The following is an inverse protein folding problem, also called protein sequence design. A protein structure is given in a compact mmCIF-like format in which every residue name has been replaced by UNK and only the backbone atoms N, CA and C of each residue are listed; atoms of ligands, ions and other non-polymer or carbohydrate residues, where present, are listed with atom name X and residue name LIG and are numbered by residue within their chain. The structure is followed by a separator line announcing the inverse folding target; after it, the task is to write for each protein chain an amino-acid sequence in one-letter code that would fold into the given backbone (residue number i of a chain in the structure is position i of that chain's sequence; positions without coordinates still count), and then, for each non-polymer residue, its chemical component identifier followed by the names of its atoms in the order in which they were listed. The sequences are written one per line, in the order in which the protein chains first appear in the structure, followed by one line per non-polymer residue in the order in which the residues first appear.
data_IF_944393969931
#
_entry.id   IF_944393969931
#
_cell.length_a   1.000
_cell.length_b   1.000
_cell.length_c   1.000
_cell.angle_alpha   90.00
_cell.angle_beta   90.00
_cell.angle_gamma   90.00
#
_symmetry.space_group_name_H-M   'P 1'
#
loop_
_entity.id
_entity.type
_entity.pdbx_description
1 polymer ?
#
# COMPACT_ATOMS: atom_id res chain seq x y z
N UNK A 1 5.63 5.97 1.79
CA UNK A 1 5.37 4.56 2.79
C UNK A 1 5.62 4.84 3.87
N UNK A 2 5.70 3.74 4.81
CA UNK A 2 6.82 3.57 5.65
C UNK A 2 6.41 2.26 6.09
N UNK A 3 6.87 1.28 7.09
CA UNK A 3 7.16 -0.18 7.30
C UNK A 3 6.20 -0.12 8.66
N UNK A 4 5.58 -1.48 8.86
CA UNK A 4 4.71 -2.11 9.60
C UNK A 4 4.52 -2.91 10.40
N UNK A 5 3.74 -3.67 11.11
CA UNK A 5 4.11 -4.50 11.81
C UNK A 5 5.17 -5.05 12.86
N UNK A 6 5.39 -6.06 13.22
CA UNK A 6 6.36 -6.98 14.09
C UNK A 6 7.83 -7.19 12.63
N UNK A 7 8.67 -6.15 13.21
CA UNK A 7 10.01 -5.65 12.67
C UNK A 7 10.04 -5.59 11.54
N UNK A 8 9.20 -4.66 11.10
CA UNK A 8 8.47 -3.73 9.92
C UNK A 8 7.86 -4.72 8.55
N UNK A 9 7.69 -5.57 8.93
CA UNK A 9 7.33 -7.15 8.11
C UNK A 9 6.29 -6.59 6.87
N UNK A 10 5.66 -5.83 7.39
CA UNK A 10 4.44 -5.04 6.29
C UNK A 10 5.11 -3.70 5.55
N UNK A 11 5.13 -3.21 4.29
CA UNK A 11 4.68 -2.44 3.92
C UNK A 11 3.36 -1.08 3.53
N UNK A 12 3.46 -0.04 4.45
CA UNK A 12 2.06 0.83 4.27
C UNK A 12 2.22 1.64 3.12
N UNK A 13 0.98 2.38 2.61
CA UNK A 13 1.63 3.16 2.03
C UNK A 13 -0.05 4.08 1.28
N UNK A 14 0.35 5.41 1.14
CA UNK A 14 -0.80 6.32 0.54
C UNK A 14 -0.68 6.25 -1.24
N UNK A 15 -1.38 5.92 -1.91
CA UNK A 15 -1.49 5.89 -3.26
C UNK A 15 -2.86 7.13 -3.50
N UNK A 16 -2.34 7.44 -4.74
CA UNK A 16 -3.07 8.48 -5.59
C UNK A 16 -3.71 7.91 -6.73
N UNK A 17 -4.35 8.20 -7.04
CA UNK A 17 -4.99 8.02 -8.60
C UNK A 17 -6.58 8.39 -8.55
N UNK A 18 -6.49 8.90 -9.94
CA UNK A 18 -7.97 9.23 -10.46
C UNK A 18 -8.59 10.18 -9.65
N UNK A 19 -8.21 10.85 -9.02
CA UNK A 19 -8.39 11.80 -8.24
C UNK A 19 -8.94 11.48 -6.65
N UNK A 20 -8.51 10.41 -6.65
CA UNK A 20 -8.47 10.08 -4.78
C UNK A 20 -7.08 9.63 -4.14
N UNK A 21 -7.47 9.35 -2.93
CA UNK A 21 -6.29 8.82 -2.43
C UNK A 21 -6.83 8.02 -1.11
N UNK A 22 -5.88 6.82 -1.74
CA UNK A 22 -6.35 6.02 -0.95
C UNK A 22 -5.56 4.97 -0.23
N UNK A 23 -5.40 4.28 1.35
CA UNK A 23 -4.66 3.19 1.83
C UNK A 23 -4.07 2.42 1.06
N UNK A 24 -3.10 1.44 1.24
CA UNK A 24 -2.72 0.31 0.59
C UNK A 24 -1.79 -0.34 1.68
N UNK A 25 -2.18 -1.47 1.69
CA UNK A 25 -1.11 -2.33 2.37
C UNK A 25 -0.30 -3.72 1.74
N UNK A 26 0.59 -3.94 1.59
CA UNK A 26 1.35 -5.55 1.31
C UNK A 26 2.01 -6.15 2.10
N UNK A 27 1.42 -7.13 2.16
CA UNK A 27 1.50 -8.08 3.86
C UNK A 27 3.32 -8.94 3.29
N UNK A 28 3.81 -8.70 4.23
CA UNK A 28 5.16 -9.65 4.10
C UNK A 28 6.33 -8.79 3.18
N UNK A 29 5.97 -7.63 2.75
CA UNK A 29 6.68 -6.91 1.65
C UNK A 29 7.76 -5.78 2.15
N UNK A 30 7.73 -5.63 3.13
CA UNK A 30 8.17 -4.75 4.22
C UNK A 30 9.46 -4.10 3.85
N UNK A 31 10.40 -5.38 2.74
CA UNK A 31 11.60 -4.57 2.44
C UNK A 31 11.38 -4.17 0.89
N UNK A 32 10.35 -3.98 0.15
CA UNK A 32 9.84 -3.30 -0.96
C UNK A 32 10.35 -1.98 -0.55
N UNK A 33 10.30 -1.30 0.55
CA UNK A 33 10.68 0.36 0.89
C UNK A 33 11.81 0.56 -0.15
N UNK A 34 12.89 -0.16 0.02
CA UNK A 34 13.59 0.26 -0.82
C UNK A 34 13.87 0.30 -2.02
N UNK A 35 13.03 0.14 -3.03
CA UNK A 35 13.17 -0.59 -4.15
C UNK A 35 11.86 0.42 -5.09
N UNK A 36 10.84 0.65 -4.13
CA UNK A 36 10.31 1.92 -4.82
C UNK A 36 10.65 3.12 -4.03
N UNK A 37 10.43 4.22 -4.98
CA UNK A 37 10.76 5.72 -4.61
C UNK A 37 9.66 6.58 -4.23
N UNK A 38 9.94 7.24 -3.21
CA UNK A 38 8.23 8.31 -3.05
C UNK A 38 7.90 8.69 -3.96
N UNK A 39 7.02 9.00 -4.26
CA UNK A 39 6.43 9.51 -5.24
C UNK A 39 6.28 9.25 -6.91
N UNK A 40 6.80 8.01 -6.82
CA UNK A 40 7.21 7.51 -8.45
C UNK A 40 5.80 6.76 -9.15
N UNK A 41 5.59 7.12 -10.11
CA UNK A 41 4.26 6.22 -10.48
C UNK A 41 4.16 4.86 -10.39
N UNK A 42 3.86 4.28 -10.13
CA UNK A 42 3.92 2.71 -9.80
C UNK A 42 2.69 2.04 -10.70
N UNK A 43 2.62 0.15 -11.26
CA UNK A 43 1.70 -0.31 -11.36
C UNK A 43 1.43 -0.95 -10.08
N UNK A 44 0.32 -1.58 -9.80
CA UNK A 44 -0.31 -2.42 -8.50
C UNK A 44 -1.00 -3.39 -8.96
N UNK A 45 -0.58 -4.35 -8.48
CA UNK A 45 -1.98 -5.66 -8.35
C UNK A 45 -2.76 -5.52 -7.12
N UNK A 46 -3.56 -5.41 -6.62
CA UNK A 46 -4.37 -5.41 -6.00
C UNK A 46 -5.99 -6.17 -5.68
N UNK A 47 -6.17 -6.48 -4.57
CA UNK A 47 -7.66 -6.43 -4.17
C UNK A 47 -8.02 -5.44 -2.49
N UNK A 48 -9.30 -5.03 -3.07
CA UNK A 48 -10.45 -4.49 -2.02
C UNK A 48 -10.51 -4.58 -0.67
N UNK A 49 -10.18 -4.05 0.18
CA UNK A 49 -11.10 -4.02 1.40
C UNK A 49 -11.66 -3.63 2.32
N UNK A 50 -12.72 -3.94 2.94
CA UNK A 50 -13.41 -2.75 3.78
C UNK A 50 -12.52 -2.97 5.32
N UNK A 51 -11.70 -1.48 5.41
CA UNK A 51 -10.59 -1.72 6.76
C UNK A 51 -11.66 -0.76 7.61
N UNK A 52 -12.20 -1.53 8.60
CA UNK A 52 -13.10 -1.38 9.45
C UNK A 52 -12.13 -1.12 11.26
N UNK A 53 -11.29 -0.19 10.89
CA UNK A 53 -10.71 0.44 12.37
C UNK A 53 -11.73 1.14 13.37
N UNK A 54 -11.67 1.13 14.51
CA UNK A 54 -12.34 2.05 15.47
C UNK A 54 -13.51 3.11 14.74
N UNK A 55 -14.55 1.84 14.72
CA UNK A 55 -16.02 3.19 14.04
C UNK A 55 -15.89 3.34 12.70
N UNK A 56 -14.77 3.55 11.92
CA UNK A 56 -14.04 4.16 10.53
C UNK A 56 -14.22 2.67 9.73
N UNK A 57 -14.92 3.16 8.61
CA UNK A 57 -15.15 1.93 7.54
C UNK A 57 -14.25 2.69 6.37
N UNK A 58 -13.19 2.62 5.74
CA UNK A 58 -12.50 2.91 5.06
C UNK A 58 -12.29 2.14 3.52
N UNK A 59 -12.13 2.57 2.14
CA UNK A 59 -11.68 0.75 1.35
C UNK A 59 -9.95 0.76 1.36
N UNK A 60 -9.25 -0.04 1.67
CA UNK A 60 -8.26 0.04 1.58
C UNK A 60 -7.41 -1.31 0.87
N UNK A 61 -6.43 -0.65 0.22
CA UNK A 61 -6.33 -2.08 -0.73
C UNK A 61 -5.24 -2.64 -0.09
N UNK A 62 -5.44 -4.16 -0.61
CA UNK A 62 -4.75 -5.10 -0.23
C UNK A 62 -3.75 -5.72 -1.11
N UNK A 63 -2.06 -5.34 -1.41
CA UNK A 63 -0.92 -5.23 -2.60
C UNK A 63 -0.92 -6.27 -2.50
N UNK A 64 -0.83 -7.04 -3.58
CA UNK A 64 -0.03 -8.48 -4.02
C UNK A 64 1.07 -8.15 -4.65
N UNK A 65 1.53 -7.30 -5.67
CA UNK A 65 2.95 -7.15 -6.35
C UNK A 65 2.82 -5.62 -6.63
N UNK A 66 4.01 -5.08 -6.71
CA UNK A 66 4.24 -3.83 -6.95
C UNK A 66 5.26 -3.88 -8.07
N UNK A 67 5.10 -2.75 -9.59
CA UNK A 67 6.31 -3.17 -10.14
C UNK A 67 6.54 -0.94 -10.47
N UNK A 68 7.75 -0.39 -11.09
CA UNK A 68 7.74 0.60 -11.60
C UNK A 68 6.69 0.59 -12.98
N UNK A 69 5.96 1.81 -13.35
CA UNK A 69 5.30 2.24 -13.98
C UNK A 69 6.20 2.77 -15.25
N UNK A 70 6.02 1.83 -16.89
CA UNK A 70 6.83 2.28 -17.54
C UNK A 70 5.83 2.75 -18.88
#
# INVERSE_FOLDING_TARGET
MWRVGQDGAHLKMKVVGDGTTLEAVAFGRGAMESEISRGSVIDLCYTLKADKFNGSECVQLTVEDIKPHQ
#
